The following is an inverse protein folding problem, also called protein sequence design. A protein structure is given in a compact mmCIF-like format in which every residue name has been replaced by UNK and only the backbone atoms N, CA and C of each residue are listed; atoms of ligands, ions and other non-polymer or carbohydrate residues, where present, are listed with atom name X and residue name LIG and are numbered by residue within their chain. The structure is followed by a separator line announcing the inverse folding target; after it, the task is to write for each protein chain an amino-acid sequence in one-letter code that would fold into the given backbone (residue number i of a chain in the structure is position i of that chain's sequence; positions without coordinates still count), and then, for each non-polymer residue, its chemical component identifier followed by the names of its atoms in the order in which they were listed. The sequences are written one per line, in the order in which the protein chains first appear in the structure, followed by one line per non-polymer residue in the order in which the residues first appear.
data_IF_458085412590
#
_entry.id   IF_458085412590
#
_cell.length_a   1.000
_cell.length_b   1.000
_cell.length_c   1.000
_cell.angle_alpha   90.00
_cell.angle_beta   90.00
_cell.angle_gamma   90.00
#
_symmetry.space_group_name_H-M   'P 1'
#
loop_
_entity.id
_entity.type
_entity.pdbx_description
1 polymer ?
#
# COMPACT_ATOMS: atom_id res chain seq x y z
N UNK A 1 -11.80 15.85 -21.82
CA UNK A 1 -12.60 15.10 -21.11
C UNK A 1 -11.52 13.95 -20.72
N UNK A 2 -10.23 13.64 -21.45
CA UNK A 2 -9.25 13.03 -20.98
C UNK A 2 -7.68 13.56 -20.31
N UNK A 3 -8.29 15.00 -20.21
CA UNK A 3 -6.97 15.36 -19.71
C UNK A 3 -7.46 15.73 -18.00
N UNK A 4 -8.76 15.56 -17.78
CA UNK A 4 -8.99 15.35 -15.95
C UNK A 4 -9.08 13.71 -15.70
N UNK A 5 -9.09 12.72 -16.54
CA UNK A 5 -8.66 11.69 -16.01
C UNK A 5 -7.11 11.63 -15.60
N UNK A 6 -6.35 11.50 -16.91
CA UNK A 6 -4.79 11.86 -16.35
C UNK A 6 -4.48 12.46 -15.30
N UNK A 7 -5.01 13.65 -14.74
CA UNK A 7 -4.75 14.05 -13.72
C UNK A 7 -4.76 13.63 -11.96
N UNK A 8 -6.19 12.91 -12.45
CA UNK A 8 -7.03 12.01 -11.33
C UNK A 8 -5.53 10.95 -11.49
N UNK A 9 -5.56 10.34 -12.40
CA UNK A 9 -4.77 8.86 -12.20
C UNK A 9 -3.11 9.64 -11.48
N UNK A 10 -2.89 10.54 -12.01
CA UNK A 10 -1.74 11.14 -11.84
C UNK A 10 -2.17 11.38 -9.97
N UNK A 11 -2.60 12.08 -8.93
CA UNK A 11 -2.75 12.47 -8.11
C UNK A 11 -3.21 11.12 -7.33
N UNK A 12 -3.75 10.02 -7.68
CA UNK A 12 -3.90 8.81 -7.12
C UNK A 12 -2.75 7.98 -7.04
N UNK A 13 -1.54 7.78 -7.55
CA UNK A 13 -0.37 7.83 -7.78
C UNK A 13 0.10 8.21 -6.93
N UNK A 14 0.45 9.67 -6.14
CA UNK A 14 1.15 10.12 -5.95
C UNK A 14 0.88 10.12 -4.73
N UNK A 15 -0.65 9.66 -4.58
CA UNK A 15 -1.24 9.40 -2.71
C UNK A 15 -0.42 8.04 -2.79
N UNK A 16 -0.48 6.98 -3.39
CA UNK A 16 -0.44 5.86 -3.34
C UNK A 16 1.31 5.77 -2.89
N UNK A 17 1.99 6.20 -3.51
CA UNK A 17 3.40 6.44 -3.36
C UNK A 17 3.91 7.11 -2.09
N UNK A 18 2.90 7.80 -1.60
CA UNK A 18 3.18 8.57 -0.28
C UNK A 18 2.52 6.94 0.78
N UNK A 19 1.81 6.44 0.50
CA UNK A 19 1.43 5.33 1.19
C UNK A 19 2.44 4.64 1.58
N UNK A 20 3.07 3.90 0.79
CA UNK A 20 3.98 3.08 0.43
C UNK A 20 5.55 3.78 1.23
N UNK A 21 5.93 4.97 1.15
CA UNK A 21 6.71 5.67 1.81
C UNK A 21 6.37 5.45 3.36
N UNK A 22 5.56 6.05 3.52
CA UNK A 22 5.17 5.78 4.88
C UNK A 22 4.86 4.62 6.02
N UNK A 23 4.91 3.47 5.02
CA UNK A 23 4.83 1.70 5.17
C UNK A 23 6.17 1.25 5.07
N UNK A 24 6.71 1.93 4.49
CA UNK A 24 8.47 1.71 4.69
C UNK A 24 8.85 1.83 6.16
N UNK A 25 8.59 2.89 6.90
CA UNK A 25 9.32 3.59 7.62
C UNK A 25 8.36 3.23 9.32
N UNK A 26 7.59 2.46 8.80
CA UNK A 26 7.06 1.45 10.05
C UNK A 26 7.90 0.76 10.55
N UNK A 27 7.90 0.45 11.83
CA UNK A 27 8.53 -1.18 12.33
C UNK A 27 7.34 -2.40 12.01
N UNK A 28 8.22 -3.17 12.22
CA UNK A 28 7.33 -4.62 12.18
C UNK A 28 6.49 -4.76 12.99
N UNK A 29 5.94 -4.37 14.08
CA UNK A 29 5.36 -4.27 15.05
C UNK A 29 4.03 -3.90 14.83
N UNK A 30 4.56 -2.64 14.22
CA UNK A 30 3.06 -1.54 13.55
C UNK A 30 2.54 -1.73 11.90
N UNK A 31 3.01 -2.58 11.57
CA UNK A 31 3.02 -3.14 10.41
C UNK A 31 1.91 -4.17 10.54
N UNK A 32 2.24 -5.03 11.82
CA UNK A 32 1.49 -6.47 12.15
C UNK A 32 -0.13 -5.77 12.87
N UNK A 33 0.09 -4.66 13.59
CA UNK A 33 -0.74 -3.98 14.24
C UNK A 33 -1.61 -3.70 12.90
N UNK A 34 -0.95 -2.69 12.26
CA UNK A 34 -2.13 -1.93 10.98
C UNK A 34 -2.60 -3.38 10.38
N UNK A 35 -1.91 -4.53 9.82
CA UNK A 35 -2.90 -5.67 9.02
C UNK A 35 -4.10 -6.23 10.27
N UNK A 36 -3.75 -6.24 11.39
CA UNK A 36 -4.62 -6.80 12.24
C UNK A 36 -5.73 -5.69 11.99
N UNK A 37 -6.00 -4.52 12.05
CA UNK A 37 -6.99 -3.81 12.08
C UNK A 37 -7.85 -3.46 11.12
N UNK A 38 -7.13 -4.18 9.86
CA UNK A 38 -8.01 -3.61 8.19
C UNK A 38 -9.23 -5.17 8.31
N UNK A 39 -10.21 -4.92 7.82
CA UNK A 39 -11.46 -5.68 7.31
C UNK A 39 -11.05 -7.07 6.99
N UNK A 40 -11.28 -8.09 6.79
CA UNK A 40 -11.08 -9.24 6.66
C UNK A 40 -11.34 -9.83 5.48
N UNK A 41 -12.73 -8.89 5.12
CA UNK A 41 -13.07 -8.93 4.14
C UNK A 41 -13.37 -7.58 3.14
N UNK A 42 -13.02 -6.84 2.53
CA UNK A 42 -13.02 -6.13 1.80
C UNK A 42 -13.73 -5.97 0.45
N UNK A 43 -14.44 -5.17 -0.23
CA UNK A 43 -14.87 -5.00 -1.39
C UNK A 43 -13.60 -4.83 -2.62
N UNK A 44 -13.72 -5.80 -3.74
CA UNK A 44 -12.65 -5.38 -4.80
C UNK A 44 -12.52 -4.16 -4.82
N UNK A 45 -11.52 -3.44 -5.08
CA UNK A 45 -11.34 -2.22 -5.61
C UNK A 45 -11.47 -1.25 -3.88
N UNK A 46 -11.82 -1.42 -3.36
CA UNK A 46 -12.00 -0.70 -1.47
C UNK A 46 -10.74 -0.10 -1.58
N UNK A 47 -10.37 1.18 -1.03
CA UNK A 47 -9.23 1.81 -0.10
C UNK A 47 -8.87 0.74 0.75
N UNK A 48 -9.61 -0.15 1.62
CA UNK A 48 -9.36 -1.04 2.64
C UNK A 48 -8.64 -1.97 1.83
N UNK A 49 -9.13 -2.94 0.78
CA UNK A 49 -8.69 -3.92 -0.38
C UNK A 49 -7.24 -3.30 -0.47
N UNK A 50 -7.38 -2.33 -0.91
CA UNK A 50 -5.55 -1.20 -1.68
C UNK A 50 -4.38 -1.58 -0.22
N UNK A 51 -5.26 -0.64 0.57
CA UNK A 51 -4.32 -0.51 1.83
C UNK A 51 -3.80 -2.03 2.19
N UNK A 52 -4.52 -2.66 2.62
CA UNK A 52 -3.99 -4.74 2.49
C UNK A 52 -3.41 -5.30 1.68
N UNK A 53 -3.26 -4.77 0.53
CA UNK A 53 -2.64 -5.16 -0.80
C UNK A 53 -0.94 -4.56 -0.13
N UNK A 54 -1.01 -2.99 0.24
CA UNK A 54 0.29 -2.52 0.21
C UNK A 54 1.20 -3.16 1.38
N UNK A 55 0.40 -3.02 2.55
CA UNK A 55 0.94 -3.78 4.02
C UNK A 55 1.77 -5.11 3.28
N UNK A 56 0.92 -5.98 2.68
CA UNK A 56 1.75 -7.28 2.54
C UNK A 56 2.56 -7.17 1.59
N UNK A 57 2.77 -6.24 0.33
CA UNK A 57 3.91 -6.12 -0.04
C UNK A 57 5.04 -5.60 0.74
N UNK A 58 4.50 -4.60 1.30
CA UNK A 58 5.87 -3.85 2.60
C UNK A 58 6.46 -5.37 3.43
N UNK A 59 5.45 -5.72 3.63
CA UNK A 59 6.05 -6.97 4.72
C UNK A 59 6.93 -7.79 3.82
N UNK A 60 6.41 -8.15 2.70
CA UNK A 60 6.65 -8.81 1.54
C UNK A 60 8.34 -8.78 1.52
N UNK A 61 8.66 -7.86 1.14
CA UNK A 61 9.53 -7.24 0.70
C UNK A 61 10.85 -7.63 1.87
N UNK A 62 10.56 -7.04 3.21
CA UNK A 62 10.73 -7.07 4.48
C UNK A 62 11.69 -8.46 4.55
N UNK A 63 10.59 -9.94 3.89
CA UNK A 63 11.27 -10.83 4.43
C UNK A 63 11.61 -11.53 2.93
N UNK A 64 11.40 -11.37 2.16
CA UNK A 64 12.62 -11.50 0.48
C UNK A 64 13.18 -10.51 0.50
N UNK A 65 14.14 -9.30 1.01
CA UNK A 65 14.93 -8.44 0.43
C UNK A 65 15.69 -8.99 -0.68
N UNK A 66 15.34 -8.60 -1.95
CA UNK A 66 15.96 -8.32 -3.16
C UNK A 66 17.50 -8.87 -3.14
N UNK A 67 17.95 -10.02 -3.63
CA UNK A 67 19.52 -10.01 -3.65
C UNK A 67 20.02 -9.39 -4.24
N UNK A 68 20.96 -8.34 -3.79
CA UNK A 68 21.83 -7.88 -4.61
C UNK A 68 22.63 -8.29 -5.65
N UNK A 69 22.44 -7.91 -7.14
CA UNK A 69 22.78 -8.81 -7.98
C UNK A 69 23.20 -7.29 -8.99
#
# INVERSE_FOLDING_TARGET
MHIVAVELVAKLRDAIEAIKDNLADLDDLKLQALEANLPRTAPAGSPEMVMRLLIYREMGKRKNPPTAG
#
